data_IF_510822857437
#
_entry.id   IF_510822857437
#
_cell.length_a   1.000
_cell.length_b   1.000
_cell.length_c   1.000
_cell.angle_alpha   90.00
_cell.angle_beta   90.00
_cell.angle_gamma   90.00
#
_symmetry.space_group_name_H-M   'P 1'
#
loop_
_entity.id
_entity.type
_entity.pdbx_description
1 polymer ?
#
# COMPACT_ATOMS: atom_id res chain seq x y z
N UNK A 1 35.34 -77.87 94.98
CA UNK A 1 35.90 -77.39 93.45
C UNK A 1 37.27 -77.28 93.51
N UNK A 2 38.32 -78.47 93.38
CA UNK A 2 39.83 -78.37 92.99
C UNK A 2 40.49 -77.25 91.84
N UNK A 3 41.83 -76.53 92.48
CA UNK A 3 42.48 -75.34 91.47
C UNK A 3 42.23 -75.65 89.99
N UNK A 4 42.98 -77.30 89.87
CA UNK A 4 42.40 -78.05 88.26
C UNK A 4 41.22 -77.52 87.83
N UNK A 5 40.24 -77.64 87.80
CA UNK A 5 38.63 -77.70 87.95
C UNK A 5 38.33 -76.56 87.53
N UNK A 6 38.87 -75.39 88.24
CA UNK A 6 38.90 -73.92 87.57
C UNK A 6 39.71 -73.65 86.76
N UNK A 7 40.83 -74.28 86.94
CA UNK A 7 41.61 -73.66 84.82
C UNK A 7 40.83 -74.61 83.92
N UNK A 8 40.44 -75.45 84.12
CA UNK A 8 39.52 -76.43 82.80
C UNK A 8 38.45 -75.69 82.38
N UNK A 9 37.73 -75.09 83.19
CA UNK A 9 36.20 -74.65 83.27
C UNK A 9 36.92 -73.16 82.52
N UNK A 10 37.91 -72.37 82.73
CA UNK A 10 38.38 -71.26 82.33
C UNK A 10 39.05 -71.43 80.90
N UNK A 11 39.34 -72.69 80.84
CA UNK A 11 40.23 -72.93 79.01
C UNK A 11 38.59 -73.03 78.27
N UNK A 12 37.48 -74.19 78.96
CA UNK A 12 36.56 -74.21 78.19
C UNK A 12 35.97 -72.85 77.57
N UNK A 13 35.78 -72.02 78.56
CA UNK A 13 35.54 -70.70 78.22
C UNK A 13 35.95 -69.70 77.41
N UNK A 14 36.96 -70.01 77.10
CA UNK A 14 38.22 -68.95 76.05
C UNK A 14 38.00 -69.85 75.03
N UNK A 15 37.74 -71.46 75.22
CA UNK A 15 37.43 -71.98 73.49
C UNK A 15 35.97 -71.44 73.13
N UNK A 16 35.18 -71.39 73.85
CA UNK A 16 33.88 -71.01 73.32
C UNK A 16 33.89 -69.48 73.09
N UNK A 17 34.62 -68.04 73.99
CA UNK A 17 34.63 -66.97 73.44
C UNK A 17 35.69 -66.85 71.92
N UNK A 18 36.31 -68.21 71.89
CA UNK A 18 37.35 -67.96 70.76
C UNK A 18 36.78 -68.37 69.71
N UNK A 19 35.93 -68.96 69.66
CA UNK A 19 34.90 -69.98 68.44
C UNK A 19 34.00 -68.73 68.12
N UNK A 20 33.76 -67.94 68.65
CA UNK A 20 32.70 -66.93 68.52
C UNK A 20 33.06 -65.48 68.41
N UNK A 21 34.70 -65.60 68.53
CA UNK A 21 35.33 -64.40 67.99
C UNK A 21 35.38 -64.79 66.62
N UNK A 22 35.74 -65.82 66.38
CA UNK A 22 36.14 -66.59 64.79
C UNK A 22 34.63 -66.38 63.88
N UNK A 23 33.74 -66.38 64.17
CA UNK A 23 32.21 -66.85 63.90
C UNK A 23 31.99 -65.15 63.10
N UNK A 24 32.21 -64.24 64.50
CA UNK A 24 31.94 -62.75 64.69
C UNK A 24 32.61 -62.38 63.07
N UNK A 25 34.12 -62.52 62.89
CA UNK A 25 35.15 -62.50 62.41
C UNK A 25 34.90 -62.48 60.81
N UNK A 26 34.39 -64.21 60.78
CA UNK A 26 33.45 -64.59 59.22
C UNK A 26 32.60 -63.71 58.80
N UNK A 27 31.79 -63.47 59.67
CA UNK A 27 30.85 -62.65 59.70
C UNK A 27 30.89 -61.02 58.84
N UNK A 28 31.89 -60.20 59.23
CA UNK A 28 32.14 -59.19 59.43
C UNK A 28 32.72 -58.87 58.05
N UNK A 29 34.27 -60.43 57.65
CA UNK A 29 34.35 -60.27 56.23
C UNK A 29 33.53 -60.17 54.98
N UNK A 30 32.49 -61.22 55.59
CA UNK A 30 31.04 -61.33 54.42
C UNK A 30 30.66 -60.06 53.99
N UNK A 31 30.31 -59.34 55.57
CA UNK A 31 29.23 -57.83 55.41
C UNK A 31 30.32 -57.08 54.85
N UNK A 32 31.43 -57.25 54.68
CA UNK A 32 32.77 -56.04 54.23
C UNK A 32 32.79 -56.40 52.86
N UNK A 33 32.70 -57.95 52.48
CA UNK A 33 32.95 -58.21 50.83
C UNK A 33 31.57 -57.46 49.86
N UNK A 34 30.59 -57.80 50.64
CA UNK A 34 28.98 -57.09 49.71
C UNK A 34 29.00 -55.96 49.86
N UNK A 35 29.60 -55.20 50.89
CA UNK A 35 29.34 -53.62 50.81
C UNK A 35 30.61 -53.26 49.50
N UNK A 36 31.59 -54.22 49.53
CA UNK A 36 32.57 -53.68 48.73
C UNK A 36 31.92 -54.34 46.94
N UNK A 37 31.49 -54.63 46.87
CA UNK A 37 30.63 -55.09 45.58
C UNK A 37 29.64 -53.74 45.51
N UNK A 38 28.73 -53.71 46.14
CA UNK A 38 28.08 -52.14 46.54
C UNK A 38 28.87 -51.31 45.95
N UNK A 39 30.24 -50.76 46.55
CA UNK A 39 30.74 -49.77 46.11
C UNK A 39 30.59 -49.23 44.70
N UNK A 40 31.66 -51.04 43.93
CA UNK A 40 31.72 -51.18 43.00
C UNK A 40 30.55 -50.34 41.49
N UNK A 41 29.25 -51.09 42.00
CA UNK A 41 28.43 -50.88 40.87
C UNK A 41 27.71 -49.47 41.47
N UNK A 42 28.18 -48.92 42.71
CA UNK A 42 27.67 -47.23 42.47
C UNK A 42 28.54 -46.62 41.70
N UNK A 43 29.94 -46.75 41.96
CA UNK A 43 30.71 -46.20 41.05
C UNK A 43 30.77 -46.33 39.65
N UNK A 44 30.47 -48.04 39.04
CA UNK A 44 30.27 -47.52 37.69
C UNK A 44 28.46 -47.25 37.02
N UNK A 45 27.79 -47.00 38.14
CA UNK A 45 26.66 -45.69 37.72
C UNK A 45 26.86 -44.64 37.71
N UNK A 46 27.34 -44.22 38.54
CA UNK A 46 27.75 -42.65 38.54
C UNK A 46 28.77 -42.40 37.56
N UNK A 47 29.73 -43.18 37.95
CA UNK A 47 30.47 -43.21 35.83
C UNK A 47 29.63 -42.81 34.67
N UNK A 48 28.37 -44.01 34.28
CA UNK A 48 27.75 -43.58 33.45
C UNK A 48 27.25 -43.07 33.28
N UNK A 49 26.29 -42.65 34.75
CA UNK A 49 25.27 -41.37 34.62
C UNK A 49 26.09 -39.75 33.86
N UNK A 50 27.59 -40.17 34.65
CA UNK A 50 28.40 -38.46 34.23
C UNK A 50 28.41 -38.40 32.64
N UNK A 51 28.49 -39.57 32.11
CA UNK A 51 28.74 -39.78 30.45
C UNK A 51 27.64 -39.72 30.10
N UNK A 52 26.49 -39.67 30.58
CA UNK A 52 25.19 -39.64 29.67
C UNK A 52 24.75 -38.13 30.02
N UNK A 53 25.37 -37.43 31.34
CA UNK A 53 24.86 -35.83 31.52
C UNK A 53 25.68 -35.30 30.29
N UNK A 54 26.86 -35.47 29.95
CA UNK A 54 27.80 -34.82 29.10
C UNK A 54 27.24 -34.96 27.60
N UNK A 55 26.67 -36.30 27.27
CA UNK A 55 26.15 -36.59 26.19
C UNK A 55 24.57 -35.56 26.06
N UNK A 56 23.92 -35.74 26.93
CA UNK A 56 22.96 -34.65 27.01
C UNK A 56 22.77 -33.27 26.62
N UNK A 57 23.87 -32.45 27.48
CA UNK A 57 24.65 -31.49 27.36
C UNK A 57 25.01 -30.93 26.09
N UNK A 58 25.51 -32.38 25.34
CA UNK A 58 26.49 -31.54 24.11
C UNK A 58 25.24 -31.72 23.14
N UNK A 59 24.03 -32.61 22.87
CA UNK A 59 23.12 -32.44 22.07
C UNK A 59 22.38 -31.04 22.97
N UNK A 60 22.12 -30.92 23.70
CA UNK A 60 21.39 -29.62 24.41
C UNK A 60 22.59 -28.17 23.57
N UNK A 61 22.98 -28.63 24.10
CA UNK A 61 23.62 -27.03 23.35
C UNK A 61 24.28 -27.21 21.75
N UNK A 62 24.06 -28.25 20.81
CA UNK A 62 23.93 -28.33 19.78
C UNK A 62 22.80 -27.64 19.15
N UNK A 63 21.42 -28.33 19.76
CA UNK A 63 20.15 -27.83 19.38
C UNK A 63 19.64 -26.34 19.50
N UNK A 64 20.61 -25.41 20.78
CA UNK A 64 20.41 -24.41 20.92
C UNK A 64 21.37 -23.75 20.08
N UNK A 65 22.28 -24.16 19.71
CA UNK A 65 22.75 -23.23 18.04
C UNK A 65 22.10 -23.39 17.02
N UNK A 66 21.79 -24.50 16.90
CA UNK A 66 21.06 -24.69 15.49
C UNK A 66 19.63 -23.75 15.88
N UNK A 67 18.85 -23.49 16.44
CA UNK A 67 18.13 -22.95 16.77
C UNK A 67 18.46 -21.46 16.71
N UNK A 68 19.41 -21.05 17.44
CA UNK A 68 19.47 -19.57 17.43
C UNK A 68 20.22 -19.22 15.84
N UNK A 69 20.60 -20.15 15.02
CA UNK A 69 20.81 -19.76 13.56
C UNK A 69 19.28 -19.65 12.68
N UNK A 70 18.64 -20.79 13.23
CA UNK A 70 17.44 -20.73 12.06
C UNK A 70 16.55 -19.40 12.96
N UNK A 71 16.60 -19.00 14.20
CA UNK A 71 15.83 -17.64 13.99
C UNK A 71 16.84 -16.49 13.72
N UNK A 72 17.62 -16.36 13.21
CA UNK A 72 19.03 -15.56 13.11
C UNK A 72 18.42 -15.44 11.69
N UNK A 73 18.03 -16.67 10.98
CA UNK A 73 17.72 -16.67 9.09
C UNK A 73 16.36 -16.47 9.15
N UNK A 74 15.45 -16.49 9.89
CA UNK A 74 14.48 -16.34 9.85
C UNK A 74 13.67 -14.53 9.46
N UNK A 75 14.85 -13.91 11.27
CA UNK A 75 14.53 -12.61 11.22
C UNK A 75 15.30 -12.00 10.18
N UNK A 76 16.32 -12.44 9.40
CA UNK A 76 16.88 -11.47 8.41
C UNK A 76 15.49 -11.97 7.24
N UNK A 77 15.11 -12.93 6.88
CA UNK A 77 13.76 -12.95 5.87
C UNK A 77 12.73 -12.53 6.08
N UNK A 78 11.95 -11.95 7.35
CA UNK A 78 10.96 -11.08 8.04
C UNK A 78 11.48 -9.52 7.37
N UNK A 79 12.92 -9.38 7.92
CA UNK A 79 13.03 -7.76 7.08
C UNK A 79 13.08 -7.49 6.21
N UNK A 80 13.29 -8.43 5.26
CA UNK A 80 13.75 -8.68 3.58
C UNK A 80 12.55 -8.45 3.43
N UNK A 81 11.70 -8.91 4.00
CA UNK A 81 9.93 -9.19 3.66
C UNK A 81 9.15 -7.83 4.17
N UNK A 82 9.78 -7.37 5.27
CA UNK A 82 9.02 -5.68 5.49
C UNK A 82 9.35 -4.88 4.48
N UNK A 83 11.06 -4.74 4.48
CA UNK A 83 11.26 -3.73 3.16
C UNK A 83 10.42 -3.98 2.05
N UNK A 84 9.92 -4.67 1.50
CA UNK A 84 9.27 -5.17 0.19
C UNK A 84 8.29 -4.84 0.38
N UNK A 85 7.30 -4.99 1.25
CA UNK A 85 5.90 -4.70 1.86
C UNK A 85 5.86 -2.83 1.61
N UNK A 86 6.84 -2.61 2.62
CA UNK A 86 7.06 -0.84 2.43
C UNK A 86 6.77 -0.27 1.07
N UNK A 87 8.27 -1.15 0.12
CA UNK A 87 8.36 -0.82 -0.91
C UNK A 87 6.99 -0.61 -2.27
N UNK A 88 6.27 -1.86 -1.90
CA UNK A 88 5.00 -2.15 -2.65
C UNK A 88 4.08 -1.06 -2.20
N UNK A 89 3.76 -1.18 -0.92
CA UNK A 89 2.93 0.35 -0.10
C UNK A 89 3.36 1.70 -1.01
N UNK A 90 4.57 1.98 -1.03
CA UNK A 90 4.39 3.48 -1.73
C UNK A 90 4.69 3.55 -3.10
N UNK A 91 5.04 1.96 -3.86
CA UNK A 91 4.61 1.83 -5.13
C UNK A 91 2.95 1.99 -5.25
N UNK A 92 1.77 1.67 -4.58
CA UNK A 92 0.17 1.65 -4.88
C UNK A 92 -0.39 3.07 -4.33
N UNK A 93 1.12 3.67 -3.23
CA UNK A 93 0.18 5.28 -3.13
C UNK A 93 0.72 5.98 -4.49
N UNK A 94 1.60 6.22 -5.00
CA UNK A 94 2.29 6.78 -6.15
C UNK A 94 1.20 6.74 -7.24
N UNK A 95 0.64 5.60 -7.57
CA UNK A 95 -0.12 4.54 -9.08
C UNK A 95 -1.81 5.55 -8.20
N UNK A 96 -1.78 5.32 -6.62
CA UNK A 96 -3.09 6.05 -6.37
C UNK A 96 -3.18 7.71 -6.78
N UNK A 97 -2.35 8.26 -6.44
CA UNK A 97 -2.50 9.69 -7.16
C UNK A 97 -2.22 9.76 -8.51
N UNK A 98 -0.87 9.41 -9.11
CA UNK A 98 -1.44 9.14 -10.87
C UNK A 98 -2.78 9.44 -11.09
N UNK A 99 -3.53 7.86 -10.89
CA UNK A 99 -4.65 7.42 -11.29
C UNK A 99 -5.83 8.98 -10.91
N UNK A 100 -5.89 9.29 -9.59
CA UNK A 100 -6.54 10.64 -9.11
C UNK A 100 -6.36 11.84 -9.97
N UNK A 101 -4.79 11.89 -10.26
CA UNK A 101 -5.13 13.00 -11.49
C UNK A 101 -5.11 12.97 -12.85
N UNK A 102 -4.94 11.82 -13.71
CA UNK A 102 -5.35 11.12 -14.60
C UNK A 102 -7.35 11.61 -15.02
N UNK A 103 -7.49 11.00 -13.53
CA UNK A 103 -8.77 11.33 -13.74
C UNK A 103 -9.65 12.52 -13.70
N UNK A 104 -8.75 13.35 -13.15
CA UNK A 104 -9.37 14.68 -13.03
C UNK A 104 -9.02 15.49 -14.38
N UNK A 105 -8.02 15.33 -14.65
CA UNK A 105 -7.71 15.82 -16.34
C UNK A 105 -8.30 15.42 -16.87
N UNK A 106 -8.85 13.89 -17.30
CA UNK A 106 -9.84 13.16 -18.03
C UNK A 106 -10.77 14.56 -17.81
N UNK A 107 -11.59 14.46 -16.64
CA UNK A 107 -12.69 15.38 -16.86
C UNK A 107 -12.69 16.84 -16.65
N UNK A 108 -11.62 17.32 -17.00
CA UNK A 108 -11.58 19.37 -16.81
C UNK A 108 -11.05 18.75 -18.39
N UNK A 109 -11.09 18.07 -19.14
CA UNK A 109 -10.81 18.31 -20.58
C UNK A 109 -12.44 17.40 -21.02
N UNK A 110 -12.99 17.56 -20.63
CA UNK A 110 -14.07 16.22 -21.08
C UNK A 110 -14.84 17.45 -20.74
N UNK A 111 -15.32 18.72 -20.12
CA UNK A 111 -15.83 19.67 -19.75
C UNK A 111 -15.61 20.63 -20.64
N UNK A 112 -13.95 21.26 -20.89
CA UNK A 112 -13.56 22.20 -22.12
C UNK A 112 -14.08 21.45 -23.45
N UNK A 113 -14.21 19.97 -23.63
CA UNK A 113 -14.78 19.85 -24.99
C UNK A 113 -16.18 20.03 -25.65
N UNK A 114 -17.20 19.99 -23.96
CA UNK A 114 -18.36 19.90 -24.36
C UNK A 114 -18.69 21.72 -24.78
N UNK A 115 -17.87 22.28 -23.75
CA UNK A 115 -17.81 24.16 -24.26
C UNK A 115 -17.77 24.40 -25.12
N UNK A 116 -16.18 23.87 -25.99
CA UNK A 116 -16.01 23.83 -27.07
C UNK A 116 -17.14 23.70 -28.21
N UNK A 117 -17.52 22.30 -28.04
CA UNK A 117 -18.52 22.05 -28.49
C UNK A 117 -20.10 23.07 -28.95
N UNK A 118 -20.24 23.52 -27.50
CA UNK A 118 -21.26 24.48 -27.49
C UNK A 118 -20.86 26.00 -28.63
N UNK A 119 -19.80 26.07 -28.49
CA UNK A 119 -18.98 27.49 -28.66
C UNK A 119 -19.30 27.44 -29.85
N UNK A 120 -18.62 25.97 -30.83
CA UNK A 120 -18.65 25.93 -32.65
C UNK A 120 -20.04 26.17 -32.70
N UNK A 121 -21.46 24.72 -32.03
CA UNK A 121 -22.45 25.22 -32.65
C UNK A 121 -23.09 26.67 -32.43
N UNK A 122 -22.55 27.99 -31.09
CA UNK A 122 -23.22 28.66 -31.84
C UNK A 122 -22.52 29.13 -32.57
N UNK A 123 -21.14 29.74 -33.24
CA UNK A 123 -20.72 29.76 -34.11
C UNK A 123 -20.78 29.97 -35.40
N UNK A 124 -21.68 28.31 -35.76
CA UNK A 124 -22.15 27.62 -36.74
C UNK A 124 -23.35 28.45 -36.90
N UNK A 125 -24.36 28.07 -36.15
CA UNK A 125 -25.79 29.37 -35.88
C UNK A 125 -25.45 30.63 -36.41
N UNK A 126 -24.38 31.61 -36.00
CA UNK A 126 -24.28 33.15 -36.53
C UNK A 126 -24.12 32.70 -37.89
N UNK A 127 -23.03 32.13 -38.54
CA UNK A 127 -22.35 32.21 -39.69
C UNK A 127 -23.40 31.49 -40.58
N UNK A 128 -24.48 30.37 -40.46
CA UNK A 128 -25.76 30.19 -40.98
C UNK A 128 -26.59 31.78 -41.13
N UNK A 129 -26.65 32.35 -40.13
CA UNK A 129 -27.22 33.80 -40.24
C UNK A 129 -27.25 34.54 -41.17
N UNK A 130 -25.62 35.14 -41.42
CA UNK A 130 -25.26 36.05 -42.37
C UNK A 130 -24.87 35.68 -43.81
N UNK A 131 -24.97 34.52 -44.22
CA UNK A 131 -25.41 33.64 -45.33
C UNK A 131 -26.54 33.84 -46.34
N UNK A 132 -27.38 33.83 -45.31
CA UNK A 132 -28.98 33.69 -45.52
C UNK A 132 -29.29 35.71 -46.15
N UNK A 133 -29.78 35.70 -47.03
CA UNK A 133 -30.22 37.56 -47.77
C UNK A 133 -31.76 38.01 -46.42
N UNK A 134 -31.22 38.54 -45.91
CA UNK A 134 -33.10 39.09 -44.95
C UNK A 134 -34.15 39.19 -46.37
N UNK A 135 -35.41 38.41 -45.77
CA UNK A 135 -36.47 38.46 -46.68
C UNK A 135 -36.62 40.44 -47.30
N UNK A 136 -37.34 39.94 -48.10
CA UNK A 136 -37.58 41.17 -48.81
C UNK A 136 -38.59 42.26 -47.99
N UNK A 137 -37.69 43.52 -47.60
CA UNK A 137 -38.72 44.55 -46.99
C UNK A 137 -38.51 44.69 -46.08
N UNK A 138 -37.10 44.06 -45.43
CA UNK A 138 -36.70 43.99 -44.03
C UNK A 138 -35.41 44.65 -43.35
N UNK A 139 -35.71 45.30 -42.24
CA UNK A 139 -34.64 46.50 -41.98
C UNK A 139 -33.66 45.85 -40.92
N UNK A 140 -32.16 46.21 -41.69
CA UNK A 140 -31.11 45.45 -40.75
C UNK A 140 -30.24 46.43 -40.84
N UNK A 141 -29.12 45.73 -39.88
CA UNK A 141 -27.99 46.91 -39.38
C UNK A 141 -26.92 46.01 -40.36
N UNK A 142 -26.72 47.06 -41.22
CA UNK A 142 -25.36 46.59 -42.32
C UNK A 142 -23.75 47.07 -41.59
N UNK A 143 -22.85 46.41 -42.72
CA UNK A 143 -21.66 46.67 -42.33
C UNK A 143 -20.64 46.56 -43.61
N UNK A 144 -19.67 47.38 -43.97
CA UNK A 144 -18.91 47.31 -44.69
C UNK A 144 -17.49 48.18 -44.42
N UNK A 145 -16.31 47.16 -44.68
CA UNK A 145 -15.03 47.92 -44.23
C UNK A 145 -14.59 48.25 -45.62
N UNK A 146 -14.10 49.87 -45.18
CA UNK A 146 -13.55 50.44 -46.82
C UNK A 146 -12.14 51.05 -46.19
N UNK A 147 -11.05 51.78 -47.38
CA UNK A 147 -9.80 51.69 -47.62
C UNK A 147 -8.80 51.22 -46.38
N UNK A 148 -9.06 50.98 -45.53
CA UNK A 148 -8.34 50.57 -44.16
C UNK A 148 -8.82 49.34 -43.41
N UNK A 149 -8.01 48.36 -43.01
CA UNK A 149 -8.24 47.13 -42.46
C UNK A 149 -8.84 48.05 -41.06
N UNK A 150 -10.06 47.77 -40.53
CA UNK A 150 -10.80 48.08 -38.95
C UNK A 150 -11.47 49.29 -39.63
N UNK A 151 -11.83 50.01 -40.50
CA UNK A 151 -12.50 50.86 -40.60
C UNK A 151 -13.88 50.36 -41.52
N UNK A 152 -14.60 50.42 -40.13
CA UNK A 152 -16.18 49.79 -40.74
C UNK A 152 -16.93 51.14 -40.46
N UNK A 153 -17.76 50.96 -41.28
CA UNK A 153 -18.68 51.85 -41.72
C UNK A 153 -20.06 50.79 -41.34
N UNK A 154 -20.60 51.43 -40.49
CA UNK A 154 -21.56 50.58 -40.36
C UNK A 154 -23.66 51.55 -40.34
N UNK A 155 -24.38 51.16 -41.17
CA UNK A 155 -25.82 52.05 -41.28
C UNK A 155 -26.92 50.92 -41.32
N UNK A 156 -27.94 51.63 -40.96
CA UNK A 156 -29.25 50.64 -40.88
C UNK A 156 -29.63 50.83 -42.60
N UNK A 157 -30.31 49.30 -43.04
CA UNK A 157 -30.51 49.85 -44.15
C UNK A 157 -31.76 48.61 -44.74
N UNK A 158 -32.60 48.84 -45.64
CA UNK A 158 -33.44 47.86 -45.87
C UNK A 158 -33.32 46.74 -46.77
N UNK A 159 -33.66 45.22 -47.21
CA UNK A 159 -33.41 44.38 -48.40
C UNK A 159 -34.50 44.73 -49.51
N UNK A 160 -34.24 45.43 -49.98
CA UNK A 160 -35.53 44.83 -51.44
C UNK A 160 -35.03 44.37 -53.07
N UNK A 161 -35.00 43.93 -53.17
CA UNK A 161 -34.26 43.35 -54.47
C UNK A 161 -35.27 43.60 -55.30
N UNK A 162 -35.04 44.07 -56.54
CA UNK A 162 -35.12 44.73 -57.78
C UNK A 162 -36.15 46.18 -57.72
N UNK A 163 -35.63 46.90 -56.62
CA UNK A 163 -35.93 48.40 -56.37
C UNK A 163 -35.22 49.26 -57.46
N UNK A 164 -35.55 50.20 -58.53
CA UNK A 164 -34.68 51.41 -58.58
C UNK A 164 -33.92 51.86 -58.17
N UNK A 165 -34.06 52.51 -57.08
CA UNK A 165 -33.52 53.16 -56.15
C UNK A 165 -32.29 52.07 -55.52
N UNK A 166 -32.24 50.75 -55.28
CA UNK A 166 -31.58 49.36 -54.69
C UNK A 166 -30.31 50.08 -55.07
N UNK A 167 -29.17 49.66 -54.63
CA UNK A 167 -28.07 49.58 -54.95
C UNK A 167 -28.07 47.75 -54.84
N UNK A 168 -28.06 47.04 -55.88
CA UNK A 168 -28.16 45.06 -55.70
C UNK A 168 -28.93 44.87 -54.96
N UNK A 169 -29.89 45.27 -54.50
CA UNK A 169 -30.98 44.93 -53.62
C UNK A 169 -30.91 45.86 -52.22
N UNK A 170 -30.11 46.44 -51.96
CA UNK A 170 -30.34 47.25 -50.66
C UNK A 170 -30.24 48.92 -51.01
N UNK A 171 -31.40 48.97 -50.07
CA UNK A 171 -31.67 50.76 -49.53
C UNK A 171 -31.00 51.26 -48.32
N UNK A 172 -29.96 51.60 -48.50
CA UNK A 172 -29.22 52.89 -47.41
C UNK A 172 -29.48 54.05 -47.85
N UNK A 173 -29.85 54.27 -46.86
CA UNK A 173 -30.25 55.87 -46.70
C UNK A 173 -29.38 56.53 -46.42
N UNK A 174 -28.98 57.49 -47.51
CA UNK A 174 -27.46 58.37 -47.58
C UNK A 174 -26.05 57.88 -47.49
N UNK A 175 -26.43 56.85 -48.37
CA UNK A 175 -24.82 55.96 -48.43
C UNK A 175 -25.22 55.27 -49.98
N UNK A 176 -24.36 55.13 -50.23
CA UNK A 176 -24.54 54.55 -52.29
C UNK A 176 -23.75 53.37 -52.23
N UNK A 177 -23.22 52.33 -50.70
CA UNK A 177 -22.10 51.44 -51.08
C UNK A 177 -23.08 49.75 -50.98
N UNK A 178 -21.95 49.21 -51.68
CA UNK A 178 -23.16 48.07 -51.26
C UNK A 178 -22.28 47.07 -49.41
N UNK A 179 -23.14 46.56 -49.26
CA UNK A 179 -23.09 46.19 -47.84
C UNK A 179 -22.03 44.62 -47.97
N UNK A 180 -21.16 44.45 -47.34
CA UNK A 180 -20.45 43.05 -46.82
C UNK A 180 -21.23 42.17 -45.62
N UNK A 181 -21.37 42.76 -45.20
CA UNK A 181 -22.16 41.97 -43.56
C UNK A 181 -23.33 42.09 -43.34
N UNK A 182 -24.49 41.91 -42.70
CA UNK A 182 -25.81 42.30 -41.91
C UNK A 182 -25.81 41.47 -41.04
N UNK A 183 -26.62 41.73 -40.14
CA UNK A 183 -27.24 41.55 -39.28
C UNK A 183 -28.81 42.20 -38.25
N UNK A 184 -29.34 41.25 -38.36
CA UNK A 184 -30.97 42.06 -37.45
C UNK A 184 -30.88 43.21 -36.59
N UNK A 185 -31.69 44.00 -36.83
CA UNK A 185 -31.26 45.09 -35.97
C UNK A 185 -32.02 44.84 -34.08
N UNK A 186 -30.99 44.91 -33.30
CA UNK A 186 -31.12 44.50 -32.09
C UNK A 186 -32.60 45.24 -31.17
N UNK A 187 -33.23 44.27 -30.79
CA UNK A 187 -34.42 44.26 -29.99
C UNK A 187 -34.56 45.62 -29.28
N UNK A 188 -35.93 46.47 -29.77
CA UNK A 188 -35.93 47.88 -29.00
C UNK A 188 -35.87 48.10 -27.56
N UNK A 189 -35.23 48.72 -26.75
CA UNK A 189 -35.08 49.07 -25.51
C UNK A 189 -36.26 48.95 -25.14
N UNK A 190 -35.98 47.72 -23.51
CA UNK A 190 -37.82 47.79 -23.17
C UNK A 190 -37.80 48.60 -22.55
N UNK A 191 -39.15 49.45 -22.04
CA UNK A 191 -39.19 50.58 -21.34
C UNK A 191 -38.96 50.22 -19.69
N UNK A 192 -37.99 50.69 -19.01
CA UNK A 192 -38.02 50.67 -17.70
C UNK A 192 -39.54 50.80 -16.80
N UNK A 193 -40.17 50.17 -17.10
CA UNK A 193 -41.38 50.80 -15.88
C UNK A 193 -41.28 51.26 -14.79
N UNK A 194 -40.86 52.21 -14.18
CA UNK A 194 -41.01 53.01 -12.95
C UNK A 194 -41.80 53.20 -12.75
N UNK A 195 -42.89 52.24 -11.62
CA UNK A 195 -44.37 52.04 -11.27
C UNK A 195 -44.54 50.88 -10.32
#
# INVERSE_FOLDING_TARGET
MSYIDKQALRISELEELNELLREKVKKLESDLWDKEQLRQVYSEKSFNLDSKVRELEARNQKDFVWRGNEISRLNDEVDELKEKLEAANRRSAELGRDCWTYENTVKTLLERAESAESACTEAARILKSGERMPDSKTAVLVAREFDRKGDWRMKWATYIPGHPDANDGWVIPGASWKPSHWMPLPEPPQEVNRG
#
